data_IF_346968835748
#
_entry.id   IF_346968835748
#
_cell.length_a   1.000
_cell.length_b   1.000
_cell.length_c   1.000
_cell.angle_alpha   90.00
_cell.angle_beta   90.00
_cell.angle_gamma   90.00
#
_symmetry.space_group_name_H-M   'P 1'
#
loop_
_entity.id
_entity.type
_entity.pdbx_description
1 polymer ?
#
# COMPACT_ATOMS: atom_id res chain seq x y z
N UNK A 1 2.62 -24.01 -5.29
CA UNK A 1 1.12 -24.15 -6.08
C UNK A 1 2.26 -24.35 -7.68
N UNK A 2 1.54 -25.46 -8.33
CA UNK A 2 2.15 -25.92 -10.11
C UNK A 2 0.92 -25.37 -10.80
N UNK A 3 1.29 -25.67 -11.95
CA UNK A 3 0.06 -24.87 -12.93
C UNK A 3 -0.85 -25.60 -12.68
N UNK A 4 -1.18 -26.96 -12.50
CA UNK A 4 -2.46 -27.19 -12.24
C UNK A 4 -3.79 -26.47 -11.25
N UNK A 5 -2.96 -26.39 -9.74
CA UNK A 5 -3.54 -25.29 -8.74
C UNK A 5 -3.35 -23.56 -9.47
N UNK A 6 -2.65 -23.49 -10.04
CA UNK A 6 -2.98 -22.13 -10.72
C UNK A 6 -4.56 -22.00 -11.33
N UNK A 7 -4.67 -22.93 -12.26
CA UNK A 7 -5.64 -23.06 -13.29
C UNK A 7 -6.94 -23.66 -12.54
N UNK A 8 -6.72 -24.04 -11.04
CA UNK A 8 -7.98 -24.42 -10.36
C UNK A 8 -8.54 -23.00 -9.92
N UNK A 9 -7.41 -22.93 -9.07
CA UNK A 9 -7.24 -21.28 -8.62
C UNK A 9 -8.31 -20.30 -9.29
N UNK A 10 -8.10 -20.03 -10.29
CA UNK A 10 -8.46 -19.12 -11.17
C UNK A 10 -9.68 -19.48 -12.53
N UNK A 11 -9.82 -20.96 -12.11
CA UNK A 11 -11.21 -21.39 -12.96
C UNK A 11 -11.95 -22.79 -11.83
N UNK A 12 -13.37 -22.47 -12.14
CA UNK A 12 -14.29 -23.85 -11.39
C UNK A 12 -14.49 -25.13 -12.69
N UNK A 13 -13.69 -25.81 -13.23
CA UNK A 13 -13.62 -26.74 -14.21
C UNK A 13 -13.48 -25.51 -15.82
N UNK A 14 -14.23 -25.70 -16.74
CA UNK A 14 -14.02 -25.21 -18.11
C UNK A 14 -14.79 -23.69 -17.61
N UNK A 15 -14.84 -23.41 -16.61
CA UNK A 15 -15.49 -21.61 -16.50
C UNK A 15 -14.65 -21.12 -15.40
N UNK A 16 -14.27 -19.47 -16.12
CA UNK A 16 -13.44 -18.74 -15.39
C UNK A 16 -14.09 -18.43 -13.73
N UNK A 17 -13.86 -18.40 -12.83
CA UNK A 17 -14.13 -17.95 -11.23
C UNK A 17 -15.06 -17.06 -11.37
N UNK A 18 -16.15 -17.06 -10.58
CA UNK A 18 -17.04 -15.52 -10.46
C UNK A 18 -16.21 -14.24 -10.33
N UNK A 19 -15.55 -14.60 -9.33
CA UNK A 19 -14.74 -13.29 -8.81
C UNK A 19 -13.49 -12.92 -10.02
N UNK A 20 -12.90 -13.46 -10.85
CA UNK A 20 -12.17 -13.39 -11.59
C UNK A 20 -12.96 -12.46 -13.03
N UNK A 21 -13.91 -13.02 -13.24
CA UNK A 21 -14.99 -12.67 -14.51
C UNK A 21 -15.50 -11.33 -14.01
N UNK A 22 -16.12 -10.97 -12.70
CA UNK A 22 -16.03 -9.96 -12.26
C UNK A 22 -15.14 -8.81 -12.40
N UNK A 23 -14.12 -9.15 -12.00
CA UNK A 23 -12.64 -8.12 -12.43
C UNK A 23 -12.52 -7.87 -13.60
N UNK A 24 -12.65 -8.94 -14.31
CA UNK A 24 -12.51 -8.49 -16.15
C UNK A 24 -13.78 -7.72 -16.90
N UNK A 25 -14.94 -7.41 -16.13
CA UNK A 25 -15.75 -6.56 -16.51
C UNK A 25 -15.33 -5.09 -16.45
N UNK A 26 -15.14 -5.17 -15.18
CA UNK A 26 -14.50 -3.81 -14.42
C UNK A 26 -13.11 -3.70 -14.82
N UNK A 27 -12.29 -4.14 -15.60
CA UNK A 27 -11.03 -3.86 -16.51
C UNK A 27 -9.98 -3.73 -15.11
N UNK A 28 -10.43 -4.44 -14.27
CA UNK A 28 -9.84 -4.37 -12.38
C UNK A 28 -8.47 -5.17 -12.63
N UNK A 29 -8.16 -5.91 -11.64
CA UNK A 29 -6.65 -6.92 -10.96
C UNK A 29 -7.07 -7.54 -10.24
N UNK A 30 -6.28 -8.93 -10.37
CA UNK A 30 -6.30 -10.25 -9.96
C UNK A 30 -4.95 -10.82 -9.80
N UNK A 31 -4.85 -11.09 -8.45
CA UNK A 31 -3.34 -11.37 -7.83
C UNK A 31 -3.93 -12.21 -7.31
N UNK A 32 -2.80 -13.35 -7.18
CA UNK A 32 -1.88 -14.68 -6.04
C UNK A 32 -1.27 -14.12 -5.27
N UNK A 33 -1.37 -14.21 -4.27
CA UNK A 33 -0.15 -14.51 -2.94
C UNK A 33 0.06 -15.69 -2.85
N UNK A 34 1.26 -16.18 -2.62
CA UNK A 34 1.83 -17.56 -2.28
C UNK A 34 2.47 -17.28 -1.08
N UNK A 35 2.98 -18.02 -0.46
CA UNK A 35 4.15 -17.93 1.13
C UNK A 35 4.92 -18.94 0.29
N UNK A 36 5.12 -19.34 -0.92
CA UNK A 36 6.21 -20.13 -1.08
C UNK A 36 7.79 -19.36 -2.05
N UNK A 37 8.32 -19.82 -1.93
CA UNK A 37 9.76 -18.27 -2.89
C UNK A 37 9.44 -18.96 -4.23
N UNK A 38 9.23 -18.26 -5.02
CA UNK A 38 9.36 -18.50 -6.41
C UNK A 38 11.01 -17.88 -7.58
N UNK A 39 11.67 -19.00 -7.85
CA UNK A 39 12.85 -18.23 -8.95
C UNK A 39 12.21 -18.01 -9.64
N UNK A 40 13.18 -17.02 -10.65
CA UNK A 40 12.31 -16.55 -11.81
C UNK A 40 11.35 -16.63 -12.80
N UNK A 41 12.90 -18.06 -13.37
CA UNK A 41 11.50 -18.95 -14.50
C UNK A 41 10.23 -19.28 -13.68
N UNK A 42 9.80 -20.05 -12.68
CA UNK A 42 9.04 -20.45 -12.02
C UNK A 42 7.86 -19.37 -12.15
N UNK A 43 8.35 -17.84 -11.74
CA UNK A 43 7.25 -16.78 -11.51
C UNK A 43 6.60 -16.92 -13.05
N UNK A 44 7.38 -16.65 -13.75
CA UNK A 44 7.07 -17.07 -15.59
C UNK A 44 6.23 -17.82 -15.80
N UNK A 45 6.43 -19.01 -15.59
CA UNK A 45 5.74 -20.33 -15.66
C UNK A 45 4.30 -19.82 -15.06
N UNK A 46 4.26 -19.35 -14.24
CA UNK A 46 2.94 -19.23 -12.80
C UNK A 46 1.74 -18.15 -13.95
N UNK A 47 2.99 -16.98 -13.67
CA UNK A 47 1.96 -15.71 -14.79
C UNK A 47 1.35 -16.59 -16.39
N UNK A 48 2.49 -17.34 -16.78
CA UNK A 48 2.11 -18.22 -17.64
C UNK A 48 0.77 -19.05 -17.60
N UNK A 49 0.55 -19.66 -16.73
CA UNK A 49 -0.29 -20.05 -16.62
C UNK A 49 -1.69 -19.80 -15.86
N UNK A 50 -1.21 -18.41 -15.57
CA UNK A 50 -2.72 -17.28 -14.98
C UNK A 50 -3.12 -16.72 -16.35
N UNK A 51 -2.14 -16.53 -17.57
CA UNK A 51 -2.78 -16.30 -18.98
C UNK A 51 -3.47 -17.19 -19.65
N UNK A 52 -3.10 -18.55 -19.34
CA UNK A 52 -4.00 -19.81 -20.27
C UNK A 52 -5.06 -19.77 -19.56
N UNK A 53 -5.47 -19.12 -18.14
CA UNK A 53 -6.73 -19.25 -17.57
C UNK A 53 -7.49 -18.38 -17.86
N UNK A 54 -7.21 -17.07 -17.99
CA UNK A 54 -8.39 -16.21 -19.03
C UNK A 54 -8.55 -15.72 -20.41
N UNK A 55 -7.53 -16.98 -21.23
CA UNK A 55 -7.50 -16.69 -22.63
C UNK A 55 -8.31 -17.33 -23.32
N UNK A 56 -9.34 -17.94 -22.90
CA UNK A 56 -10.99 -18.42 -23.22
C UNK A 56 -12.03 -17.30 -23.08
N UNK A 57 -11.69 -16.43 -22.25
CA UNK A 57 -12.90 -15.18 -21.63
C UNK A 57 -12.82 -14.15 -22.57
N UNK A 58 -13.95 -13.62 -23.29
CA UNK A 58 -13.69 -12.15 -24.24
C UNK A 58 -13.40 -10.96 -23.42
N UNK A 59 -13.89 -11.19 -22.18
CA UNK A 59 -13.41 -9.83 -21.30
C UNK A 59 -12.07 -9.58 -20.32
N UNK A 60 -11.34 -10.56 -20.72
CA UNK A 60 -10.25 -10.62 -20.16
C UNK A 60 -9.03 -9.80 -20.50
N UNK A 61 -9.18 -9.28 -21.84
CA UNK A 61 -8.40 -8.17 -22.79
C UNK A 61 -7.56 -7.21 -21.88
N UNK A 62 -8.56 -6.68 -20.95
CA UNK A 62 -7.55 -6.21 -19.75
C UNK A 62 -7.26 -6.17 -18.73
N UNK A 63 -7.75 -7.13 -18.44
CA UNK A 63 -7.50 -7.57 -16.67
C UNK A 63 -5.55 -8.29 -16.26
N UNK A 64 -5.64 -6.93 -15.47
CA UNK A 64 -4.16 -7.07 -14.89
C UNK A 64 -4.15 -8.01 -14.15
N UNK A 65 -3.28 -8.94 -14.22
CA UNK A 65 -2.87 -10.39 -13.59
C UNK A 65 -1.50 -10.28 -12.88
N UNK A 66 -1.06 -10.66 -11.88
CA UNK A 66 0.01 -10.58 -10.41
C UNK A 66 -0.04 -11.93 -10.22
N UNK A 67 1.56 -12.39 -10.02
CA UNK A 67 1.87 -13.38 -8.84
C UNK A 67 2.93 -13.05 -7.67
N UNK A 68 2.18 -13.25 -6.30
CA UNK A 68 3.16 -12.78 -5.77
C UNK A 68 3.72 -13.67 -4.61
N UNK A 69 4.91 -13.76 -4.62
CA UNK A 69 5.65 -14.99 -3.72
C UNK A 69 6.14 -14.17 -2.22
N UNK A 70 6.81 -14.91 -1.33
CA UNK A 70 6.95 -14.15 -0.06
C UNK A 70 8.46 -13.56 -0.53
N UNK A 71 8.94 -14.13 -1.47
CA UNK A 71 10.52 -13.38 -1.94
C UNK A 71 9.94 -11.92 -2.47
N UNK A 72 9.00 -11.62 -2.92
CA UNK A 72 8.82 -10.26 -3.55
C UNK A 72 8.45 -9.56 -2.33
N UNK A 73 7.29 -9.89 -1.75
CA UNK A 73 6.48 -9.21 -0.52
C UNK A 73 8.00 -9.05 0.49
N UNK A 74 8.60 -9.95 0.35
CA UNK A 74 9.60 -9.56 1.64
C UNK A 74 10.58 -7.96 0.79
N UNK A 75 10.93 -8.26 -0.08
CA UNK A 75 11.56 -7.49 -0.84
C UNK A 75 11.07 -6.16 -0.93
N UNK A 76 9.79 -5.69 -1.45
CA UNK A 76 8.84 -4.87 -1.15
C UNK A 76 8.89 -4.37 0.08
N UNK A 77 8.68 -4.98 1.19
CA UNK A 77 8.53 -4.66 2.98
C UNK A 77 9.67 -3.78 3.59
N UNK A 78 11.16 -4.32 2.63
CA UNK A 78 12.59 -3.93 3.04
C UNK A 78 12.92 -2.40 2.82
N UNK A 79 11.95 -2.08 1.38
CA UNK A 79 12.07 -0.73 0.71
C UNK A 79 11.65 -0.04 1.31
N UNK A 80 10.46 -0.29 2.31
CA UNK A 80 9.65 0.81 3.02
C UNK A 80 9.48 0.46 4.83
N UNK A 81 10.52 0.88 5.54
CA UNK A 81 11.00 0.18 6.96
C UNK A 81 9.81 0.34 7.61
N UNK A 82 9.28 1.80 7.52
CA UNK A 82 7.56 2.02 8.37
C UNK A 82 6.76 1.13 8.16
N UNK A 83 6.26 0.59 7.37
CA UNK A 83 5.50 -0.35 6.61
C UNK A 83 5.74 -1.77 7.16
N UNK A 84 7.05 -2.12 7.31
CA UNK A 84 7.33 -3.83 8.25
C UNK A 84 7.57 -3.23 9.45
N UNK A 85 7.46 -2.26 10.12
CA UNK A 85 7.29 -1.68 11.73
C UNK A 85 5.90 -1.71 11.75
N UNK A 86 4.61 -1.29 11.08
CA UNK A 86 3.44 -1.58 11.21
C UNK A 86 2.71 -3.00 11.30
N UNK A 87 3.35 -3.78 10.06
CA UNK A 87 3.12 -5.32 10.16
C UNK A 87 3.53 -5.80 11.05
N UNK A 88 4.37 -5.67 11.39
CA UNK A 88 4.94 -6.33 12.83
C UNK A 88 4.36 -5.88 14.25
N UNK A 89 3.85 -4.52 14.32
CA UNK A 89 2.83 -4.34 15.41
C UNK A 89 1.34 -5.42 15.26
N UNK A 90 1.15 -5.44 13.87
CA UNK A 90 -0.55 -5.87 13.60
C UNK A 90 -0.05 -7.43 14.19
N UNK A 91 1.29 -8.45 13.65
CA UNK A 91 1.56 -9.44 13.81
C UNK A 91 1.79 -9.35 15.51
N UNK A 92 1.56 -8.77 16.26
CA UNK A 92 1.80 -8.95 17.63
C UNK A 92 3.38 -9.08 17.74
N UNK A 93 4.44 -8.60 17.52
CA UNK A 93 5.57 -8.47 17.24
C UNK A 93 6.33 -7.16 17.21
N UNK A 94 5.86 -5.89 18.22
CA UNK A 94 6.65 -4.62 17.88
C UNK A 94 7.85 -4.86 18.35
N UNK A 95 8.74 -3.74 17.43
CA UNK A 95 10.07 -3.48 18.42
C UNK A 95 10.29 -2.76 19.49
N UNK A 96 10.90 -3.58 20.39
CA UNK A 96 10.62 -2.52 21.82
C UNK A 96 11.39 -1.28 21.19
N UNK A 97 10.70 -0.14 22.49
CA UNK A 97 11.36 0.92 22.50
C UNK A 97 10.66 1.97 21.06
N UNK A 98 10.08 1.52 20.04
CA UNK A 98 9.56 1.63 18.58
C UNK A 98 7.96 1.66 18.97
N UNK A 99 7.49 3.02 18.28
CA UNK A 99 6.10 2.93 17.85
C UNK A 99 6.16 3.63 16.16
N UNK A 100 5.25 2.87 15.38
CA UNK A 100 4.69 3.48 14.33
C UNK A 100 3.79 4.77 14.80
N UNK A 101 4.28 5.68 13.53
CA UNK A 101 3.09 7.28 13.35
C UNK A 101 1.51 6.91 13.99
N UNK A 102 1.30 7.22 14.43
CA UNK A 102 -0.25 7.77 15.07
C UNK A 102 -0.31 8.42 16.13
N UNK A 103 -1.38 7.94 17.33
CA UNK A 103 -2.14 9.50 18.02
C UNK A 103 -0.68 9.63 18.79
N UNK A 104 0.05 10.68 18.50
CA UNK A 104 0.91 10.85 19.20
C UNK A 104 0.51 12.48 20.76
N UNK A 105 -0.34 12.64 20.34
CA UNK A 105 -1.61 13.38 21.70
C UNK A 105 -2.18 12.28 22.27
N UNK A 106 -2.22 13.26 23.96
CA UNK A 106 -3.19 12.32 24.76
C UNK A 106 -4.53 11.90 24.52
N UNK A 107 -5.03 12.35 23.41
CA UNK A 107 -6.39 12.84 23.48
C UNK A 107 -7.33 10.91 23.10
N UNK A 108 -7.83 10.48 24.27
CA UNK A 108 -8.82 9.23 24.15
C UNK A 108 -9.42 8.55 23.31
N UNK A 109 -9.08 6.71 23.20
CA UNK A 109 -9.48 6.67 21.59
C UNK A 109 -10.98 6.54 20.70
N UNK A 110 -12.08 7.30 21.63
CA UNK A 110 -13.26 7.41 22.02
C UNK A 110 -13.49 9.12 21.41
N UNK A 111 -12.38 9.98 21.25
CA UNK A 111 -12.22 11.03 20.84
C UNK A 111 -11.75 11.68 19.65
N UNK A 112 -12.30 12.19 18.41
CA UNK A 112 -11.61 12.34 17.15
C UNK A 112 -10.51 13.38 18.12
N UNK A 113 -8.91 13.13 17.42
CA UNK A 113 -7.83 13.65 17.09
C UNK A 113 -7.88 14.51 16.22
N UNK A 114 -9.01 15.55 16.02
CA UNK A 114 -8.62 16.87 15.27
C UNK A 114 -7.92 17.92 15.62
N UNK A 115 -7.32 18.68 14.45
CA UNK A 115 -6.90 19.46 15.11
C UNK A 115 -7.61 20.55 15.67
N UNK A 116 -6.96 21.24 16.63
CA UNK A 116 -8.15 22.47 17.48
C UNK A 116 -7.50 23.72 16.69
N UNK A 117 -8.53 24.11 15.98
CA UNK A 117 -8.10 25.72 15.22
C UNK A 117 -9.24 26.52 16.03
N UNK A 118 -8.61 26.87 16.75
CA UNK A 118 -9.14 28.36 17.99
C UNK A 118 -8.29 29.68 17.26
N UNK A 119 -10.00 30.26 17.30
CA UNK A 119 -9.08 31.72 16.86
C UNK A 119 -8.33 32.71 18.04
N UNK A 120 -7.35 33.31 17.42
CA UNK A 120 -6.63 33.73 18.27
C UNK A 120 -4.96 33.09 18.48
N UNK A 121 -5.09 32.12 17.91
CA UNK A 121 -3.67 31.59 17.30
C UNK A 121 -3.13 31.92 16.55
N UNK A 122 -2.22 32.84 16.57
CA UNK A 122 -0.97 33.27 15.33
C UNK A 122 0.38 32.26 15.26
N UNK A 123 1.12 32.13 14.32
CA UNK A 123 2.10 31.45 13.74
C UNK A 123 2.72 32.69 12.94
N UNK A 124 4.19 32.77 13.64
CA UNK A 124 4.70 33.64 13.03
C UNK A 124 6.02 32.54 12.30
N UNK A 125 6.34 32.67 10.66
CA UNK A 125 6.99 32.09 10.27
C UNK A 125 8.42 32.87 9.39
N UNK A 126 10.10 32.43 9.85
CA UNK A 126 10.84 33.61 9.40
C UNK A 126 11.04 33.71 8.41
N UNK A 127 10.25 32.51 7.66
CA UNK A 127 10.72 33.09 5.92
C UNK A 127 9.22 33.96 5.22
N UNK A 128 8.43 33.93 5.99
CA UNK A 128 7.47 34.87 5.41
C UNK A 128 7.45 35.66 5.86
N UNK A 129 8.52 36.65 5.83
CA UNK A 129 8.61 38.01 6.30
C UNK A 129 7.22 38.79 7.97
N UNK A 130 7.62 37.58 8.51
CA UNK A 130 7.24 37.89 9.91
C UNK A 130 5.04 38.42 9.99
N UNK A 131 4.84 37.73 8.87
CA UNK A 131 3.76 38.45 8.93
C UNK A 131 2.80 36.71 9.43
N UNK A 132 1.61 37.26 10.62
CA UNK A 132 1.07 36.34 11.50
C UNK A 132 0.36 35.81 10.68
N UNK A 133 0.47 34.61 10.33
CA UNK A 133 -0.14 33.54 9.67
C UNK A 133 -1.38 32.71 10.99
N UNK A 134 -2.69 32.34 9.98
CA UNK A 134 -3.40 31.46 10.96
C UNK A 134 -3.13 30.03 11.07
N UNK A 135 -2.92 29.14 12.38
CA UNK A 135 -2.71 27.81 12.17
C UNK A 135 -3.01 26.80 10.99
N UNK A 136 -3.98 26.68 10.11
CA UNK A 136 -4.04 26.40 9.05
C UNK A 136 -2.98 26.81 7.57
N UNK A 137 -2.76 28.14 7.77
CA UNK A 137 -1.67 29.21 6.52
C UNK A 137 -0.40 28.27 6.89
N UNK A 138 -0.64 28.48 8.44
CA UNK A 138 0.98 28.15 9.16
C UNK A 138 1.37 26.77 8.48
N UNK A 139 0.70 25.69 8.73
CA UNK A 139 0.73 24.22 8.43
C UNK A 139 1.34 23.91 7.42
N UNK A 140 0.64 24.55 6.15
CA UNK A 140 0.96 24.64 4.73
C UNK A 140 1.66 25.33 4.56
N UNK A 141 2.58 26.69 5.24
CA UNK A 141 3.87 27.59 5.03
C UNK A 141 4.91 26.31 4.78
N UNK A 142 4.81 25.40 6.49
CA UNK A 142 5.92 25.19 7.06
C UNK A 142 6.06 23.92 6.25
N UNK A 143 5.15 22.93 5.63
CA UNK A 143 5.41 22.29 4.68
C UNK A 143 6.09 22.47 3.28
N UNK A 144 5.66 23.74 2.81
CA UNK A 144 6.48 24.52 1.66
C UNK A 144 8.18 24.38 1.68
N UNK A 145 8.55 25.29 2.82
CA UNK A 145 9.64 25.35 3.54
C UNK A 145 10.28 23.79 3.55
N UNK A 146 10.01 23.31 3.98
CA UNK A 146 10.43 21.72 4.71
C UNK A 146 10.79 20.89 3.20
N UNK A 147 9.87 20.77 1.85
CA UNK A 147 9.99 20.57 0.71
C UNK A 147 10.67 21.17 0.31
N UNK A 148 11.01 22.66 0.18
CA UNK A 148 12.15 23.44 -1.01
C UNK A 148 13.13 23.45 -0.15
N UNK A 149 13.76 23.06 1.21
CA UNK A 149 14.62 22.97 2.28
C UNK A 149 15.91 21.53 1.09
N UNK A 150 16.67 22.21 0.08
CA UNK A 150 17.80 21.21 -0.23
C UNK A 150 18.27 20.68 1.18
N UNK A 151 18.65 19.56 1.27
CA UNK A 151 19.66 19.08 1.99
C UNK A 151 20.93 19.48 1.33
N UNK A 152 21.73 20.38 2.35
CA UNK A 152 23.22 20.32 2.06
C UNK A 152 23.88 19.00 1.99
N UNK A 153 24.32 18.10 1.30
CA UNK A 153 25.33 17.34 1.18
C UNK A 153 26.32 17.17 1.71
#
# INVERSE_FOLDING_TARGET
MRRAEVLNEMRNGEELSAIVKELAEVDGAYIIASTEDCSPPTYKKRIKAMREAITSDPHTTSLAINYYDRSCLHRWLRQYPSVQLWLRDVLGRPLSGWRPFGRWSSTPIDIGDSLILEEGITVNIPSSGHKELSLEEAILAVRRLILSSKKDN
#
